data_IF_584111211934
#
_entry.id   IF_584111211934
#
_cell.length_a   1.000
_cell.length_b   1.000
_cell.length_c   1.000
_cell.angle_alpha   90.00
_cell.angle_beta   90.00
_cell.angle_gamma   90.00
#
_symmetry.space_group_name_H-M   'P 1'
#
loop_
_entity.id
_entity.type
_entity.pdbx_description
1 polymer ?
#
# COMPACT_ATOMS: atom_id res chain seq x y z
N UNK A 1 -2.91 -6.93 42.19
CA UNK A 1 -1.76 -6.80 41.97
C UNK A 1 -1.24 -5.51 42.86
N UNK A 2 0.44 -5.74 43.18
CA UNK A 2 0.73 -4.57 44.05
C UNK A 2 1.73 -4.10 43.67
N UNK A 3 2.43 -4.51 42.56
CA UNK A 3 3.56 -3.86 41.69
C UNK A 3 3.54 -3.90 40.26
N UNK A 4 4.60 -2.84 38.99
CA UNK A 4 4.09 -2.80 37.79
C UNK A 4 5.02 -4.05 37.38
N UNK A 5 5.00 -4.94 36.18
CA UNK A 5 5.75 -6.08 36.20
C UNK A 5 6.81 -5.63 34.75
N UNK A 6 8.13 -5.31 34.58
CA UNK A 6 8.51 -5.25 33.62
C UNK A 6 9.85 -5.89 33.21
N UNK A 7 10.11 -5.84 31.68
CA UNK A 7 11.63 -6.45 32.19
C UNK A 7 12.94 -5.64 32.60
N UNK A 8 13.63 -6.70 33.50
CA UNK A 8 14.69 -5.85 34.06
C UNK A 8 16.08 -6.88 34.15
N UNK A 9 17.29 -6.27 34.43
CA UNK A 9 18.05 -7.64 34.39
C UNK A 9 18.58 -7.76 35.89
N UNK A 10 18.74 -8.55 36.53
CA UNK A 10 18.07 -9.86 36.14
C UNK A 10 16.69 -9.70 36.03
N UNK A 11 15.54 -10.61 35.46
CA UNK A 11 14.18 -10.84 35.30
C UNK A 11 13.50 -10.41 36.51
N UNK A 12 12.74 -9.99 36.62
CA UNK A 12 11.44 -10.22 37.80
C UNK A 12 10.78 -11.17 37.65
N UNK A 13 11.17 -12.12 38.92
CA UNK A 13 10.52 -13.47 39.26
C UNK A 13 9.36 -13.31 40.32
N UNK A 14 8.55 -14.42 40.11
CA UNK A 14 7.29 -14.43 41.62
C UNK A 14 6.11 -14.79 41.53
N UNK A 15 5.37 -15.11 42.62
CA UNK A 15 3.51 -15.96 42.21
C UNK A 15 3.02 -14.86 41.73
N UNK A 16 3.53 -13.69 41.69
CA UNK A 16 2.21 -12.56 41.13
C UNK A 16 3.10 -12.06 39.50
N UNK A 17 4.12 -12.77 39.42
CA UNK A 17 4.46 -12.59 37.41
C UNK A 17 3.76 -13.87 37.05
N UNK A 18 4.11 -15.64 37.47
CA UNK A 18 2.74 -16.04 37.39
C UNK A 18 1.45 -15.88 37.08
N UNK A 19 1.10 -15.40 38.48
CA UNK A 19 -0.49 -15.10 37.76
C UNK A 19 -0.31 -14.39 36.59
N UNK A 20 0.10 -13.07 36.47
CA UNK A 20 0.01 -11.95 35.25
C UNK A 20 0.16 -13.43 34.22
N UNK A 21 0.94 -14.21 33.94
CA UNK A 21 1.17 -14.99 32.98
C UNK A 21 -0.32 -15.69 32.61
N UNK A 22 -0.50 -16.30 33.95
CA UNK A 22 -1.70 -17.00 33.56
C UNK A 22 -2.98 -16.50 33.29
N UNK A 23 -3.00 -15.09 33.44
CA UNK A 23 -3.95 -14.12 33.19
C UNK A 23 -3.91 -13.89 31.45
N UNK A 24 -2.59 -13.86 30.97
CA UNK A 24 -2.14 -13.58 29.29
C UNK A 24 -2.53 -14.89 28.88
N UNK A 25 -2.32 -16.22 29.12
CA UNK A 25 -2.45 -17.37 28.39
C UNK A 25 -4.13 -17.87 28.28
N UNK A 26 -4.97 -17.26 29.71
CA UNK A 26 -6.02 -17.36 29.86
C UNK A 26 -6.66 -16.92 28.22
N UNK A 27 -6.07 -15.38 27.75
CA UNK A 27 -6.44 -14.48 27.10
C UNK A 27 -5.97 -14.90 25.62
N UNK A 28 -5.41 -15.76 25.30
CA UNK A 28 -4.61 -16.43 24.31
C UNK A 28 -3.17 -15.63 23.91
N UNK A 29 -3.00 -14.36 24.81
CA UNK A 29 -1.66 -13.39 24.91
C UNK A 29 -0.25 -14.05 24.87
N UNK A 30 -0.23 -15.63 25.87
CA UNK A 30 0.88 -16.05 26.13
C UNK A 30 0.43 -17.51 25.78
N UNK A 31 1.37 -18.74 25.20
CA UNK A 31 1.13 -19.91 25.00
C UNK A 31 0.68 -20.65 26.29
N UNK A 32 0.25 -21.90 26.42
CA UNK A 32 0.29 -22.58 27.53
C UNK A 32 1.66 -23.31 27.79
N UNK A 33 2.17 -23.37 29.28
CA UNK A 33 3.00 -23.99 29.35
C UNK A 33 4.43 -22.70 29.59
N UNK A 34 4.08 -21.39 29.05
CA UNK A 34 4.89 -20.21 29.19
C UNK A 34 4.59 -19.27 30.43
N UNK A 35 4.08 -19.84 31.36
CA UNK A 35 3.76 -19.18 32.72
C UNK A 35 4.61 -19.93 33.73
N UNK A 36 6.04 -19.45 33.51
CA UNK A 36 7.05 -20.23 34.30
C UNK A 36 7.38 -19.25 35.88
N UNK A 37 7.00 -18.14 35.45
CA UNK A 37 6.89 -17.19 36.61
C UNK A 37 7.88 -15.89 36.47
N UNK A 38 9.05 -16.12 35.46
CA UNK A 38 9.63 -14.88 34.84
C UNK A 38 9.00 -14.29 34.12
N UNK A 39 9.32 -12.58 34.00
CA UNK A 39 8.91 -11.63 33.01
C UNK A 39 10.06 -11.39 32.30
N UNK A 40 10.39 -12.17 31.69
CA UNK A 40 11.30 -12.60 30.28
C UNK A 40 10.56 -11.59 28.98
N UNK A 41 11.28 -11.89 27.96
CA UNK A 41 11.31 -10.87 26.55
C UNK A 41 10.06 -11.10 26.02
N UNK A 42 9.18 -12.53 26.41
CA UNK A 42 8.04 -13.10 25.86
C UNK A 42 6.91 -12.95 26.20
N UNK A 43 7.00 -12.62 27.25
CA UNK A 43 6.15 -12.54 28.98
C UNK A 43 5.74 -10.84 28.75
N UNK A 44 6.74 -10.11 28.00
CA UNK A 44 6.48 -8.62 28.05
C UNK A 44 5.96 -8.02 26.73
N UNK A 45 6.62 -9.21 25.64
CA UNK A 45 5.36 -8.85 24.30
C UNK A 45 4.44 -9.46 24.31
N UNK A 46 3.46 -10.69 25.15
CA UNK A 46 2.85 -10.87 25.47
C UNK A 46 1.77 -9.32 26.08
N UNK A 47 2.23 -9.11 26.90
CA UNK A 47 1.69 -7.72 27.56
C UNK A 47 1.64 -6.60 26.95
N UNK A 48 2.28 -6.54 25.83
CA UNK A 48 2.41 -5.28 25.06
C UNK A 48 1.22 -6.05 23.80
N UNK A 49 1.18 -7.01 23.15
CA UNK A 49 0.11 -7.66 22.28
C UNK A 49 -1.41 -7.21 22.84
N UNK A 50 -1.61 -7.60 23.95
CA UNK A 50 -2.40 -7.36 25.00
C UNK A 50 -2.97 -6.27 25.21
N UNK A 51 -2.30 -5.08 25.70
CA UNK A 51 -2.39 -3.58 25.26
C UNK A 51 -2.79 -3.40 24.19
N UNK A 52 -2.11 -3.79 22.80
CA UNK A 52 -2.59 -3.27 21.78
C UNK A 52 -4.12 -3.47 21.07
N UNK A 53 -4.41 -4.75 21.54
CA UNK A 53 -5.65 -5.61 21.02
C UNK A 53 -6.79 -4.69 22.27
N UNK A 54 -6.58 -5.05 23.08
CA UNK A 54 -7.57 -3.56 24.42
C UNK A 54 -7.69 -2.19 23.87
N UNK A 55 -6.98 -1.61 23.02
CA UNK A 55 -7.25 -0.27 22.48
C UNK A 55 -6.30 0.82 23.35
N UNK A 56 -5.20 0.54 24.17
CA UNK A 56 -4.81 1.41 25.03
C UNK A 56 -3.97 2.51 23.41
N UNK A 57 -3.62 3.56 23.81
CA UNK A 57 -3.27 4.70 22.80
C UNK A 57 -1.77 3.99 22.63
N UNK A 58 -1.16 4.37 21.36
CA UNK A 58 -0.13 3.44 21.06
C UNK A 58 1.38 4.05 22.35
N UNK A 59 1.73 5.23 22.93
CA UNK A 59 2.65 5.42 23.72
C UNK A 59 2.42 4.64 24.85
N UNK A 60 1.27 4.39 25.40
CA UNK A 60 0.79 3.47 26.45
C UNK A 60 0.84 2.15 26.21
N UNK A 61 1.47 1.12 24.76
CA UNK A 61 1.65 0.17 24.35
C UNK A 61 3.34 0.04 24.85
N UNK A 62 3.37 -0.38 26.05
CA UNK A 62 4.61 -0.49 26.94
C UNK A 62 4.38 -2.12 27.11
N UNK A 63 5.64 -2.60 26.94
CA UNK A 63 6.60 -3.98 27.32
C UNK A 63 6.49 -4.30 28.83
N UNK A 64 4.80 -3.45 29.53
CA UNK A 64 4.70 -3.72 31.11
C UNK A 64 3.33 -4.11 31.39
N UNK A 65 2.95 -5.27 32.61
CA UNK A 65 2.05 -5.34 33.21
C UNK A 65 1.75 -4.59 34.39
N UNK A 66 0.85 -4.01 34.41
CA UNK A 66 -0.34 -3.91 35.77
C UNK A 66 -1.05 -3.98 36.03
N UNK A 67 -2.03 -3.17 37.10
CA UNK A 67 -3.21 -3.66 37.15
C UNK A 67 -4.15 -3.39 36.98
N UNK A 68 -4.00 -1.99 35.87
CA UNK A 68 -4.86 -1.52 34.50
C UNK A 68 -5.26 -2.96 33.75
N UNK A 69 -3.98 -3.27 33.30
CA UNK A 69 -3.86 -4.53 32.20
C UNK A 69 -4.66 -5.71 33.03
N UNK A 70 -4.44 -5.45 34.24
CA UNK A 70 -4.60 -7.08 35.16
C UNK A 70 -6.13 -6.88 34.44
N UNK A 71 -6.81 -6.04 35.61
CA UNK A 71 -8.41 -5.53 35.65
C UNK A 71 -9.27 -6.04 34.13
N UNK A 72 -8.19 -5.21 32.91
CA UNK A 72 -9.05 -6.02 31.72
C UNK A 72 -8.93 -7.33 31.56
N UNK A 73 -7.72 -7.72 31.53
CA UNK A 73 -7.83 -9.14 31.67
C UNK A 73 -8.88 -10.30 32.31
N UNK A 74 -9.01 -9.55 33.82
CA UNK A 74 -10.12 -10.60 34.26
C UNK A 74 -11.24 -10.18 34.31
N UNK A 75 -11.50 -8.80 33.06
CA UNK A 75 -13.03 -8.55 32.57
C UNK A 75 -13.81 -7.55 34.17
N UNK A 76 -12.72 -7.56 34.76
CA UNK A 76 -13.25 -6.44 36.07
C UNK A 76 -13.19 -4.90 35.68
N UNK A 77 -12.38 -4.65 34.45
CA UNK A 77 -12.57 -3.31 33.48
C UNK A 77 -13.27 -3.19 32.30
N UNK A 78 -13.79 -2.43 32.36
CA UNK A 78 -14.43 -2.56 30.53
C UNK A 78 -13.86 -1.81 29.79
N UNK A 79 -13.28 -1.57 28.33
CA UNK A 79 -12.47 -0.98 27.88
C UNK A 79 -13.68 0.69 27.41
N UNK A 80 -13.09 1.31 27.40
CA UNK A 80 -13.69 2.87 26.91
C UNK A 80 -14.33 3.05 25.82
N UNK A 81 -15.02 3.82 25.51
CA UNK A 81 -15.34 3.84 24.06
C UNK A 81 -14.47 4.12 23.14
N UNK A 82 -13.37 5.08 23.30
CA UNK A 82 -11.86 5.52 23.09
C UNK A 82 -11.26 3.98 22.68
N UNK A 83 -11.50 3.39 23.54
CA UNK A 83 -10.65 2.41 23.70
C UNK A 83 -11.08 1.03 22.46
N UNK A 84 -12.20 0.99 22.52
CA UNK A 84 -13.13 0.03 21.58
C UNK A 84 -12.98 0.43 20.17
N UNK A 85 -13.08 1.69 20.03
CA UNK A 85 -12.48 2.54 18.79
C UNK A 85 -11.82 1.95 18.21
N UNK A 86 -10.40 2.90 19.41
CA UNK A 86 -8.98 2.12 19.02
C UNK A 86 -8.98 0.92 18.57
N UNK A 87 -9.15 -0.45 19.10
CA UNK A 87 -9.28 -1.74 19.12
C UNK A 87 -9.83 -2.74 17.99
N UNK A 88 -10.92 -1.88 17.31
CA UNK A 88 -11.76 -1.88 16.21
C UNK A 88 -10.99 -1.44 14.94
N UNK A 89 -10.50 -0.27 15.09
CA UNK A 89 -9.63 0.18 13.45
C UNK A 89 -8.73 -0.33 13.51
N UNK A 90 -8.10 -1.18 14.68
CA UNK A 90 -6.93 -1.81 14.27
C UNK A 90 -6.76 -3.10 14.15
N UNK A 91 -8.14 -3.70 13.99
CA UNK A 91 -8.63 -5.04 13.53
C UNK A 91 -9.22 -5.06 12.36
N UNK A 92 -9.63 -4.12 11.73
CA UNK A 92 -9.38 -3.77 10.45
C UNK A 92 -8.70 -3.90 9.62
N UNK A 93 -8.92 -4.68 8.33
CA UNK A 93 -7.91 -4.87 7.13
C UNK A 93 -8.04 -3.67 6.59
N UNK A 94 -6.72 -2.95 6.56
CA UNK A 94 -7.06 -1.58 5.79
C UNK A 94 -7.59 -1.57 4.23
N UNK A 95 -9.03 -0.71 4.18
CA UNK A 95 -9.28 -0.50 3.06
C UNK A 95 -8.98 -0.46 1.75
N UNK A 96 -8.41 -1.61 0.79
CA UNK A 96 -7.22 -1.03 -0.04
C UNK A 96 -7.35 -0.16 -0.68
N UNK A 97 -6.63 0.99 -1.04
CA UNK A 97 -7.53 2.02 -1.64
C UNK A 97 -7.40 1.49 -3.04
N UNK A 98 -7.98 2.53 -4.37
CA UNK A 98 -8.72 2.15 -5.72
C UNK A 98 -7.15 2.14 -6.25
N UNK A 99 -6.43 2.85 -6.34
CA UNK A 99 -4.90 3.17 -6.80
C UNK A 99 -3.72 1.75 -6.05
N UNK A 100 -4.17 1.47 -5.14
CA UNK A 100 -3.51 -0.05 -4.61
C UNK A 100 -4.24 -1.63 -5.32
N UNK A 101 -5.20 -1.60 -5.42
CA UNK A 101 -6.01 -2.12 -6.59
C UNK A 101 -5.75 -2.14 -7.70
N UNK A 102 -5.34 -1.11 -8.69
CA UNK A 102 -5.21 -0.80 -9.60
C UNK A 102 -4.11 -1.41 -9.81
N UNK A 103 -3.34 -1.15 -8.87
CA UNK A 103 -1.54 -1.66 -9.16
C UNK A 103 -1.03 -2.86 -9.03
N UNK A 104 -2.79 -3.68 -8.58
CA UNK A 104 -2.30 -5.45 -8.32
C UNK A 104 -2.93 -5.90 -9.98
N UNK A 105 -4.28 -5.16 -10.34
CA UNK A 105 -4.67 -5.29 -11.88
C UNK A 105 -3.32 -5.14 -12.32
N UNK A 106 -2.85 -4.28 -12.41
CA UNK A 106 -1.69 -3.71 -13.65
C UNK A 106 -0.39 -5.30 -13.19
N UNK A 107 -0.24 -5.30 -12.17
CA UNK A 107 0.71 -6.56 -12.16
C UNK A 107 0.47 -7.66 -12.60
N UNK A 108 -0.93 -8.13 -12.52
CA UNK A 108 -1.76 -8.80 -12.95
C UNK A 108 -1.47 -8.82 -14.38
N UNK A 109 -1.50 -7.70 -15.21
CA UNK A 109 -1.59 -7.57 -16.72
C UNK A 109 -0.14 -8.17 -17.26
N UNK A 110 1.20 -7.88 -16.20
CA UNK A 110 2.43 -7.73 -16.21
C UNK A 110 2.76 -9.64 -16.54
N UNK A 111 2.35 -9.70 -15.61
CA UNK A 111 2.07 -12.08 -15.43
C UNK A 111 1.53 -12.41 -16.58
N UNK A 112 0.47 -11.43 -17.23
CA UNK A 112 -0.18 -12.22 -18.42
C UNK A 112 0.76 -11.97 -19.65
N UNK A 113 1.77 -10.80 -19.35
CA UNK A 113 2.42 -10.71 -20.96
C UNK A 113 2.41 -9.67 -21.85
N UNK A 114 1.16 -8.85 -20.78
CA UNK A 114 0.69 -8.31 -21.98
C UNK A 114 1.59 -7.16 -22.33
N UNK A 115 1.33 -7.12 -23.82
CA UNK A 115 2.08 -6.09 -24.81
C UNK A 115 1.11 -5.68 -26.00
N UNK A 116 2.21 -4.85 -26.94
CA UNK A 116 1.74 -4.09 -28.46
C UNK A 116 1.96 -5.63 -29.55
N UNK A 117 0.39 -5.67 -29.75
CA UNK A 117 0.96 -6.44 -31.33
C UNK A 117 -0.03 -5.97 -32.46
N UNK A 118 0.86 -5.68 -33.35
CA UNK A 118 2.23 -6.03 -33.62
C UNK A 118 2.91 -4.48 -33.08
N UNK A 119 4.34 -5.26 -32.58
CA UNK A 119 5.10 -4.37 -31.67
C UNK A 119 4.88 -2.93 -32.15
N UNK A 120 5.41 -1.71 -31.41
CA UNK A 120 5.26 -0.46 -32.50
C UNK A 120 4.24 0.07 -33.00
N UNK A 121 2.60 -0.75 -32.40
CA UNK A 121 1.68 -0.46 -33.23
C UNK A 121 0.81 0.56 -32.07
N UNK A 122 1.20 0.44 -30.55
CA UNK A 122 0.31 1.31 -29.69
C UNK A 122 -0.93 0.20 -29.32
N UNK A 123 -0.78 -0.83 -29.60
CA UNK A 123 -2.41 -1.90 -29.99
C UNK A 123 -2.00 -2.88 -28.53
N UNK A 124 -2.85 -2.85 -27.94
CA UNK A 124 -2.43 -4.54 -26.60
C UNK A 124 -3.98 -4.45 -26.71
N UNK A 125 -4.36 -5.73 -26.98
CA UNK A 125 -5.35 -6.52 -27.38
C UNK A 125 -5.91 -6.59 -25.97
N UNK A 126 -5.38 -7.32 -24.54
CA UNK A 126 -6.30 -6.77 -23.40
C UNK A 126 -6.43 -5.88 -23.01
N UNK A 127 -5.99 -4.89 -23.02
CA UNK A 127 -6.53 -3.33 -22.69
C UNK A 127 -7.45 -2.59 -23.42
N UNK A 128 -7.36 -3.18 -24.77
CA UNK A 128 -8.81 -3.03 -26.05
C UNK A 128 -9.82 -3.47 -24.94
N UNK A 129 -9.82 -5.08 -24.81
CA UNK A 129 -10.71 -5.76 -24.51
C UNK A 129 -11.33 -4.88 -23.31
N UNK A 130 -10.75 -5.06 -22.25
CA UNK A 130 -10.72 -4.51 -20.95
C UNK A 130 -11.65 -2.56 -21.29
N UNK A 131 -11.18 -2.21 -22.18
CA UNK A 131 -12.05 -0.77 -21.80
C UNK A 131 -13.33 -0.81 -23.01
N UNK A 132 -13.38 -1.90 -23.60
CA UNK A 132 -14.79 -2.24 -23.99
C UNK A 132 -15.88 -2.78 -23.17
N UNK A 133 -15.32 -3.80 -21.85
CA UNK A 133 -15.97 -4.02 -21.03
C UNK A 133 -16.35 -2.97 -19.92
N UNK A 134 -15.72 -2.47 -19.81
CA UNK A 134 -15.89 -1.36 -19.20
C UNK A 134 -16.87 0.43 -19.84
N UNK A 135 -17.24 0.30 -21.02
CA UNK A 135 -17.95 0.76 -22.03
C UNK A 135 -17.46 1.85 -22.70
N UNK A 136 -16.45 2.36 -22.29
CA UNK A 136 -15.78 3.33 -22.86
C UNK A 136 -15.89 3.61 -24.36
N UNK A 137 -15.93 4.97 -25.00
CA UNK A 137 -15.34 5.33 -26.26
C UNK A 137 -14.27 4.24 -26.92
N UNK A 138 -15.28 4.05 -28.09
CA UNK A 138 -14.15 3.16 -29.21
C UNK A 138 -13.00 3.46 -29.18
N UNK A 139 -12.37 5.01 -29.42
CA UNK A 139 -11.64 5.54 -29.13
C UNK A 139 -10.45 4.74 -28.28
N UNK A 140 -10.69 4.50 -26.82
CA UNK A 140 -9.82 3.97 -26.00
C UNK A 140 -9.60 2.85 -26.66
N UNK A 141 -10.40 2.21 -27.37
CA UNK A 141 -10.30 0.39 -27.83
C UNK A 141 -9.49 -0.23 -28.79
N UNK A 142 -9.89 1.52 -29.51
CA UNK A 142 -8.86 1.38 -30.96
C UNK A 142 -7.59 1.40 -30.61
N UNK A 143 -7.35 2.39 -29.56
CA UNK A 143 -6.05 2.58 -29.45
C UNK A 143 -4.79 3.50 -30.39
N UNK A 144 -3.64 3.16 -30.83
CA UNK A 144 -2.90 3.85 -31.69
C UNK A 144 -2.12 4.97 -31.61
N UNK A 145 -2.16 5.14 -29.90
CA UNK A 145 -1.79 6.19 -29.44
C UNK A 145 -0.65 5.69 -28.03
N UNK A 146 0.32 6.53 -27.85
CA UNK A 146 0.96 5.70 -26.03
C UNK A 146 -0.15 5.91 -24.81
N UNK A 147 0.09 4.69 -24.59
CA UNK A 147 -0.99 4.03 -23.55
C UNK A 147 -0.75 4.24 -21.88
N UNK A 148 0.53 4.57 -21.70
CA UNK A 148 0.99 4.52 -20.47
C UNK A 148 -0.18 4.87 -19.03
N UNK A 149 -0.41 6.25 -19.82
CA UNK A 149 -1.77 6.65 -18.87
C UNK A 149 -3.39 5.46 -19.37
N UNK A 150 -3.89 5.82 -20.24
CA UNK A 150 -4.66 4.61 -20.43
C UNK A 150 -4.50 3.33 -19.53
N UNK A 151 -3.29 2.64 -19.21
CA UNK A 151 -3.22 1.65 -18.81
C UNK A 151 -3.65 1.91 -16.80
N UNK A 152 -3.43 3.13 -16.15
CA UNK A 152 -3.39 3.21 -14.94
C UNK A 152 -4.91 3.44 -14.88
N UNK A 153 -4.96 4.59 -15.62
CA UNK A 153 -6.64 4.91 -15.57
C UNK A 153 -7.77 3.84 -16.23
N UNK A 154 -7.30 3.22 -16.37
CA UNK A 154 -8.51 1.35 -16.87
C UNK A 154 -8.08 0.74 -15.61
N UNK A 155 -7.00 0.33 -15.33
CA UNK A 155 -6.86 -0.26 -14.16
C UNK A 155 -7.68 -0.10 -12.42
N UNK A 156 -7.52 1.31 -12.58
CA UNK A 156 -8.17 2.55 -11.31
C UNK A 156 -9.96 2.06 -11.81
N UNK A 157 -10.16 2.58 -12.81
CA UNK A 157 -11.55 2.78 -13.38
C UNK A 157 -12.46 1.15 -12.88
N UNK A 158 -11.68 -0.07 -13.34
CA UNK A 158 -12.00 -0.97 -13.03
C UNK A 158 -12.28 -1.57 -11.45
N UNK A 159 -12.07 -0.47 -10.66
CA UNK A 159 -12.00 -0.42 -9.01
C UNK A 159 -12.99 0.76 -8.59
N UNK A 160 -14.04 1.38 -9.95
CA UNK A 160 -14.71 2.02 -9.39
C UNK A 160 -14.09 3.49 -8.98
N UNK A 161 -12.86 4.13 -9.48
CA UNK A 161 -11.93 5.24 -9.55
C UNK A 161 -13.00 6.61 -9.89
N UNK A 162 -13.28 7.44 -9.09
CA UNK A 162 -13.33 8.47 -9.22
C UNK A 162 -12.97 9.85 -10.32
N UNK A 163 -11.47 9.51 -10.40
CA UNK A 163 -9.94 10.04 -10.78
C UNK A 163 -10.22 9.87 -12.45
N UNK A 164 -10.34 8.20 -12.28
CA UNK A 164 -10.59 7.65 -13.85
C UNK A 164 -11.58 7.93 -14.26
N UNK A 165 -13.28 7.60 -13.63
CA UNK A 165 -14.42 8.00 -14.43
C UNK A 165 -14.39 9.67 -14.76
N UNK A 166 -13.92 10.59 -14.00
CA UNK A 166 -14.13 11.94 -14.32
C UNK A 166 -13.23 12.19 -15.42
N UNK A 167 -11.57 11.41 -15.64
CA UNK A 167 -11.14 11.57 -16.81
C UNK A 167 -11.53 10.68 -18.41
N UNK A 168 -11.80 9.38 -17.71
CA UNK A 168 -12.04 8.32 -19.24
C UNK A 168 -13.15 8.78 -19.48
N UNK A 169 -14.18 8.18 -18.58
CA UNK A 169 -16.26 8.29 -18.95
C UNK A 169 -16.62 9.95 -19.56
N UNK A 170 -16.05 10.89 -18.12
CA UNK A 170 -16.70 12.34 -18.34
C UNK A 170 -16.07 13.39 -19.17
N UNK A 171 -14.70 12.79 -19.49
CA UNK A 171 -13.27 13.76 -19.86
C UNK A 171 -13.50 15.39 -19.68
N UNK A 172 -13.71 15.50 -17.89
CA UNK A 172 -13.25 16.68 -17.42
C UNK A 172 -12.19 17.01 -17.47
N UNK A 173 -11.05 16.23 -17.57
CA UNK A 173 -9.50 16.26 -17.80
C UNK A 173 -8.99 15.59 -18.65
N UNK A 174 -8.05 15.43 -19.66
CA UNK A 174 -7.42 14.58 -20.82
C UNK A 174 -6.74 13.19 -19.61
N UNK A 175 -6.84 12.14 -19.50
CA UNK A 175 -6.73 11.30 -18.40
C UNK A 175 -5.77 10.83 -19.41
N UNK A 176 -5.37 10.70 -20.38
CA UNK A 176 -3.92 10.18 -21.42
C UNK A 176 -3.20 11.25 -21.24
N UNK A 177 -3.19 12.48 -21.16
CA UNK A 177 -1.95 13.66 -21.31
C UNK A 177 -1.59 14.35 -20.22
N UNK A 178 -0.24 13.15 -19.82
CA UNK A 178 0.76 12.91 -18.51
C UNK A 178 1.17 14.73 -17.86
N UNK A 179 1.59 15.48 -18.89
CA UNK A 179 1.24 17.68 -18.22
C UNK A 179 -0.40 17.70 -18.01
N UNK A 180 -1.22 17.82 -18.39
CA UNK A 180 -2.98 17.67 -17.84
C UNK A 180 -2.71 16.78 -16.41
N UNK A 181 -2.13 15.38 -16.42
CA UNK A 181 -2.90 14.74 -14.86
C UNK A 181 -1.85 15.36 -13.63
N UNK A 182 -0.71 15.87 -14.12
CA UNK A 182 0.45 16.76 -13.38
C UNK A 182 -0.46 17.60 -12.98
N UNK A 183 -0.85 18.33 -13.81
CA UNK A 183 -1.92 20.05 -13.47
C UNK A 183 -2.83 19.33 -12.31
N UNK A 184 -3.78 18.72 -13.17
CA UNK A 184 -5.12 18.30 -12.11
C UNK A 184 -4.50 17.67 -10.69
N UNK A 185 -3.38 17.04 -10.69
CA UNK A 185 -2.89 16.64 -9.07
C UNK A 185 -2.09 17.57 -8.50
N UNK A 186 -1.58 18.41 -8.91
CA UNK A 186 -0.86 19.82 -8.38
C UNK A 186 -2.46 20.90 -7.80
N UNK A 187 -3.55 20.62 -8.57
CA UNK A 187 -4.80 21.12 -7.77
C UNK A 187 -5.67 20.76 -6.81
N UNK A 188 -5.11 19.29 -6.94
CA UNK A 188 -6.18 18.10 -5.87
C UNK A 188 -7.53 18.42 -6.53
N UNK A 189 -7.40 18.01 -7.89
CA UNK A 189 -9.38 18.25 -8.34
C UNK A 189 -9.27 16.74 -9.55
N UNK A 190 -10.68 15.79 -8.97
CA UNK A 190 -10.85 14.87 -9.97
C UNK A 190 -11.10 13.95 -9.69
N UNK A 191 -10.68 13.93 -8.02
CA UNK A 191 -10.09 12.93 -7.15
C UNK A 191 -8.50 12.23 -7.15
N UNK A 192 -7.81 13.11 -7.95
CA UNK A 192 -6.72 12.99 -8.19
C UNK A 192 -5.83 14.20 -7.01
N UNK A 193 -4.94 13.58 -6.28
CA UNK A 193 -3.80 14.80 -5.15
C UNK A 193 -2.54 14.76 -5.05
N UNK A 194 -1.54 15.42 -5.56
CA UNK A 194 -0.31 15.49 -5.40
C UNK A 194 0.01 15.02 -3.54
N UNK A 195 1.31 14.63 -3.63
CA UNK A 195 1.55 13.93 -2.24
C UNK A 195 3.15 13.97 -2.73
N UNK A 196 4.17 14.65 -1.19
CA UNK A 196 5.21 14.52 -1.13
C UNK A 196 6.01 12.62 -1.74
N UNK A 197 7.55 12.81 -2.02
CA UNK A 197 7.89 11.51 -2.76
C UNK A 197 7.98 10.64 -1.45
N UNK A 198 8.46 11.17 -0.35
CA UNK A 198 7.96 10.22 0.72
C UNK A 198 6.77 9.57 1.53
N UNK A 199 5.76 10.25 0.92
CA UNK A 199 4.66 9.58 1.56
C UNK A 199 3.96 8.19 0.23
N UNK A 200 5.05 8.23 -0.82
CA UNK A 200 4.56 7.11 -2.01
C UNK A 200 4.54 6.04 -1.13
N UNK A 201 3.43 5.01 -1.77
CA UNK A 201 2.60 4.17 -1.29
C UNK A 201 1.98 3.33 -2.15
N UNK A 202 1.96 1.53 -2.25
CA UNK A 202 1.33 1.05 -2.78
C UNK A 202 -0.21 1.91 -3.39
N UNK A 203 0.15 1.78 -4.86
CA UNK A 203 -0.93 2.31 -5.79
C UNK A 203 -1.46 4.01 -5.58
N UNK A 204 -0.16 5.18 -5.15
CA UNK A 204 0.19 6.25 -5.33
C UNK A 204 0.65 6.01 -7.16
N UNK A 205 -0.36 7.13 -8.01
CA UNK A 205 0.36 7.19 -9.39
C UNK A 205 1.71 8.06 -9.15
N UNK A 206 2.86 7.82 -10.22
CA UNK A 206 3.99 8.08 -10.28
C UNK A 206 4.19 8.94 -11.45
N UNK A 207 4.37 10.56 -11.95
CA UNK A 207 4.67 10.56 -12.88
C UNK A 207 6.17 10.81 -13.36
N UNK A 208 6.82 10.41 -14.11
CA UNK A 208 8.20 10.65 -14.44
C UNK A 208 8.28 11.57 -15.86
N UNK A 209 9.56 12.54 -15.54
CA UNK A 209 10.41 13.05 -16.67
C UNK A 209 12.01 12.14 -16.69
N UNK A 210 12.21 11.32 -17.66
CA UNK A 210 13.14 11.08 -18.28
C UNK A 210 14.00 11.82 -19.06
N UNK A 211 13.50 12.86 -19.00
CA UNK A 211 14.26 13.54 -20.70
C UNK A 211 14.45 15.17 -19.97
N UNK A 212 14.19 15.76 -18.70
CA UNK A 212 13.95 16.80 -18.65
C UNK A 212 13.49 17.98 -19.09
N UNK A 213 12.80 17.14 -20.20
CA UNK A 213 11.26 18.41 -20.98
C UNK A 213 9.88 18.63 -20.70
N UNK A 214 9.67 17.73 -19.79
CA UNK A 214 8.52 17.62 -18.55
C UNK A 214 7.76 16.02 -18.55
N UNK A 215 6.73 16.02 -18.19
CA UNK A 215 6.21 14.51 -17.42
C UNK A 215 5.51 13.55 -19.21
N UNK A 216 6.46 12.78 -19.04
CA UNK A 216 6.65 11.90 -20.49
C UNK A 216 5.48 10.40 -20.19
N UNK A 217 6.08 10.05 -18.88
CA UNK A 217 5.48 8.96 -18.34
C UNK A 217 4.75 9.01 -17.22
N UNK A 218 4.00 7.43 -17.09
CA UNK A 218 3.43 7.29 -15.76
C UNK A 218 3.39 5.70 -15.41
N UNK A 219 3.18 5.66 -14.16
CA UNK A 219 3.01 4.63 -13.49
C UNK A 219 2.60 4.01 -12.19
N UNK A 220 1.99 3.29 -11.19
CA UNK A 220 1.45 2.89 -10.11
C UNK A 220 2.57 2.68 -9.02
N UNK A 221 2.98 3.01 -8.15
CA UNK A 221 4.00 2.60 -7.17
C UNK A 221 3.13 1.21 -6.43
N UNK A 222 4.18 -0.33 -6.36
CA UNK A 222 3.91 -0.95 -5.80
C UNK A 222 4.61 -0.86 -4.05
N UNK A 223 5.18 -0.23 -3.58
CA UNK A 223 5.33 -0.01 -2.30
C UNK A 223 5.52 1.42 -1.68
N UNK A 224 6.49 1.75 -0.93
CA UNK A 224 7.18 2.88 -0.46
C UNK A 224 8.83 3.08 -1.26
N UNK A 225 9.00 4.16 -0.99
CA UNK A 225 10.54 3.97 -1.31
C UNK A 225 11.22 3.58 -0.41
N UNK A 226 12.70 2.55 -1.34
CA UNK A 226 13.16 1.67 -0.47
C UNK A 226 12.82 -0.19 0.42
N UNK A 227 11.32 0.23 -0.31
CA UNK A 227 10.90 -1.16 0.39
C UNK A 227 10.68 -2.58 -0.77
N UNK A 228 11.10 -3.26 -0.45
CA UNK A 228 10.86 -4.92 -0.84
C UNK A 228 9.72 -5.07 -1.12
N UNK A 229 9.39 -5.00 -2.66
CA UNK A 229 8.56 -5.55 -2.72
C UNK A 229 8.34 -6.89 -3.92
N UNK A 230 7.08 -8.07 -3.16
CA UNK A 230 7.19 -9.48 -4.23
C UNK A 230 5.75 -9.22 -5.28
N UNK A 231 6.60 -9.14 -6.48
CA UNK A 231 5.07 -8.78 -7.27
C UNK A 231 6.30 -9.88 -8.99
N UNK A 232 5.08 -9.92 -9.56
CA UNK A 232 5.40 -11.25 -11.01
C UNK A 232 6.40 -11.81 -11.02
N UNK A 233 6.19 -12.84 -9.99
CA UNK A 233 6.42 -14.08 -9.13
C UNK A 233 8.42 -13.85 -8.97
N UNK A 234 8.42 -12.87 -8.39
CA UNK A 234 9.98 -11.98 -7.73
C UNK A 234 9.76 -10.99 -6.65
N UNK A 235 11.23 -11.40 -6.00
CA UNK A 235 11.60 -9.59 -5.24
C UNK A 235 12.11 -8.88 -5.71
N UNK A 236 11.81 -7.92 -5.69
CA UNK A 236 12.51 -6.63 -6.29
C UNK A 236 12.74 -5.79 -4.72
N UNK A 237 13.82 -5.37 -5.29
CA UNK A 237 14.70 -4.66 -3.74
C UNK A 237 15.19 -3.65 -4.58
N UNK A 238 14.50 -2.33 -4.29
CA UNK A 238 15.29 -0.90 -4.67
C UNK A 238 15.94 -0.47 -3.19
N UNK A 239 16.61 0.29 -4.00
CA UNK A 239 17.67 1.81 -2.76
C UNK A 239 16.62 2.23 -2.16
N UNK A 240 17.06 2.79 -1.09
CA UNK A 240 16.03 4.18 -0.46
C UNK A 240 16.09 5.01 -1.42
N UNK A 241 16.52 5.39 -2.18
CA UNK A 241 16.30 6.43 -3.24
C UNK A 241 15.22 6.11 -4.61
N UNK A 242 15.03 4.47 -4.52
CA UNK A 242 14.36 3.97 -5.60
C UNK A 242 12.69 3.64 -5.23
N UNK A 243 11.93 3.17 -5.78
CA UNK A 243 10.61 2.95 -6.16
C UNK A 243 10.87 1.77 -6.87
N UNK A 244 9.74 0.37 -6.32
CA UNK A 244 8.94 -0.32 -7.58
C UNK A 244 7.29 0.30 -7.85
N UNK A 245 7.81 0.56 -9.24
CA UNK A 245 6.51 0.82 -10.11
C UNK A 245 6.26 -0.45 -10.84
N UNK A 246 5.02 -0.53 -11.26
CA UNK A 246 4.27 -1.45 -12.35
C UNK A 246 3.83 0.12 -13.42
N UNK A 247 4.44 0.13 -14.85
CA UNK A 247 3.65 0.66 -15.82
C UNK A 247 3.60 0.00 -16.99
N UNK A 248 2.86 0.86 -17.72
CA UNK A 248 2.09 0.60 -18.82
C UNK A 248 2.96 1.13 -20.45
N UNK A 249 3.22 0.65 -21.32
CA UNK A 249 4.20 1.24 -22.36
C UNK A 249 5.21 1.16 -22.31
N UNK A 250 5.79 0.38 -21.00
CA UNK A 250 7.26 0.49 -21.54
C UNK A 250 8.29 -0.64 -21.53
N UNK A 251 9.49 -0.74 -21.30
CA UNK A 251 10.24 -1.82 -21.63
C UNK A 251 10.87 -2.88 -20.96
N UNK A 252 10.88 -4.18 -21.20
CA UNK A 252 11.08 -5.38 -19.76
C UNK A 252 12.29 -4.61 -19.22
N UNK A 253 13.60 -4.58 -19.92
CA UNK A 253 14.64 -4.82 -19.16
C UNK A 253 15.90 -3.76 -19.46
N UNK A 254 15.14 -2.35 -19.37
CA UNK A 254 15.73 -1.24 -19.83
C UNK A 254 16.29 -0.92 -20.56
N UNK A 255 16.72 -2.05 -21.69
CA UNK A 255 16.63 -1.42 -22.92
C UNK A 255 15.75 -0.66 -23.71
N UNK A 256 15.66 -0.44 -24.80
CA UNK A 256 14.42 0.34 -25.64
C UNK A 256 13.82 1.48 -24.88
N UNK A 257 12.75 2.07 -25.79
CA UNK A 257 12.07 3.33 -24.90
C UNK A 257 11.41 2.97 -23.22
N UNK A 258 11.58 3.56 -22.19
CA UNK A 258 11.08 3.83 -21.21
C UNK A 258 9.90 4.29 -21.26
N UNK A 259 9.25 5.24 -21.82
CA UNK A 259 8.52 5.93 -22.05
C UNK A 259 7.13 5.49 -23.49
N UNK A 260 7.49 4.54 -24.32
CA UNK A 260 7.28 4.08 -25.69
C UNK A 260 7.67 3.00 -25.45
N UNK A 261 7.98 1.81 -24.80
CA UNK A 261 8.53 0.57 -24.95
C UNK A 261 7.49 -0.85 -24.99
N UNK A 262 6.25 -0.39 -25.37
CA UNK A 262 5.46 -1.08 -26.11
C UNK A 262 4.49 -2.88 -24.96
N UNK A 263 5.28 -2.60 -23.49
CA UNK A 263 4.38 -3.49 -23.14
C UNK A 263 4.39 -3.07 -21.27
N UNK A 264 3.57 -3.68 -20.50
CA UNK A 264 3.63 -3.76 -18.89
C UNK A 264 4.32 -4.39 -18.89
N UNK A 265 5.21 -4.05 -17.52
CA UNK A 265 6.09 -3.85 -16.94
C UNK A 265 6.32 -3.39 -15.34
N UNK A 266 7.11 -4.66 -14.56
CA UNK A 266 7.49 -3.85 -13.52
C UNK A 266 8.77 -3.60 -13.75
N UNK A 267 8.93 -2.37 -12.64
CA UNK A 267 10.22 -1.38 -12.69
C UNK A 267 10.68 -0.97 -11.47
N UNK A 268 12.35 -0.75 -10.98
CA UNK A 268 12.89 -0.24 -9.99
C UNK A 268 13.31 1.07 -10.97
N UNK A 269 12.66 2.69 -10.25
CA UNK A 269 12.50 4.00 -10.49
C UNK A 269 13.42 4.64 -9.50
N UNK A 270 14.22 5.76 -9.74
CA UNK A 270 14.58 6.38 -9.45
C UNK A 270 14.05 7.56 -8.95
N UNK A 271 13.93 7.97 -7.71
CA UNK A 271 13.02 8.92 -6.89
C UNK A 271 13.51 10.93 -7.52
N UNK A 272 14.92 10.51 -8.39
CA UNK A 272 14.45 11.51 -9.29
C UNK A 272 14.74 11.62 -10.26
N UNK A 273 14.08 10.90 -10.72
CA UNK A 273 12.81 11.25 -12.05
C UNK A 273 11.11 11.54 -12.51
N UNK A 274 10.99 11.52 -10.48
CA UNK A 274 9.39 11.49 -9.83
C UNK A 274 9.51 12.84 -10.43
N UNK A 275 8.54 13.35 -11.23
CA UNK A 275 8.30 14.85 -11.34
C UNK A 275 7.35 15.12 -9.90
N UNK A 276 6.26 13.99 -10.07
CA UNK A 276 4.84 14.70 -9.25
C UNK A 276 4.82 12.71 -8.70
N UNK A 277 4.18 12.98 -7.33
CA UNK A 277 3.52 11.44 -7.42
C UNK A 277 2.06 11.97 -6.54
N UNK A 278 1.23 11.19 -6.89
CA UNK A 278 -0.39 11.66 -6.74
C UNK A 278 -1.47 10.38 -5.94
N UNK A 279 -2.23 10.90 -5.34
CA UNK A 279 -3.37 9.55 -5.00
C UNK A 279 -4.14 9.43 -5.88
N UNK A 280 -4.99 8.43 -6.12
CA UNK A 280 -5.99 8.52 -6.84
C UNK A 280 -7.26 7.61 -5.91
N UNK A 281 -8.55 8.46 -6.65
CA UNK A 281 -9.70 7.93 -5.37
C UNK A 281 -10.59 7.96 -6.05
#
# INVERSE_FOLDING_TARGET
>A
MRRTLRLTSPYMKGPDVKTAQQHLVSRGYLARGQADGEFGPITANAAKRAKYAIGYRLADVRATYGSMLDDFLLGKRKPSKAMRLRAANRRRKPVESVGAKAADTMVGWYKAGWKEHPAGSNYVLGLSDVCKHLGLASYYSNMGFPWCALTVFVAALSHESKSADYGLRRGLFNALYTPEIQAVANRGSFGLSAISKSAIKKGSGVLFDFDGGGVDHIGLALGAPGVAVFAGGKTWRPSASQVVCVEGNTSYDGGGSQSNGGCVAVRIRDLSLIATAFRLT
#
